data_IF_226075079705
#
_entry.id   IF_226075079705
#
_cell.length_a   1.000
_cell.length_b   1.000
_cell.length_c   1.000
_cell.angle_alpha   90.00
_cell.angle_beta   90.00
_cell.angle_gamma   90.00
#
_symmetry.space_group_name_H-M   'P 1'
#
loop_
_entity.id
_entity.type
_entity.pdbx_description
1 polymer ?
#
# COMPACT_ATOMS: atom_id res chain seq x y z
N UNK A 1 -4.70 -21.64 15.84
CA UNK A 1 -5.35 -22.07 14.38
C UNK A 1 -6.18 -21.87 13.46
N UNK A 2 -6.78 -20.65 13.63
CA UNK A 2 -8.06 -19.97 12.62
C UNK A 2 -7.00 -19.23 11.68
N UNK A 3 -6.77 -19.62 10.63
CA UNK A 3 -6.07 -19.30 8.81
C UNK A 3 -5.33 -18.54 8.90
N UNK A 4 -4.83 -18.21 9.83
CA UNK A 4 -3.06 -17.27 9.62
C UNK A 4 -1.94 -18.59 9.56
N UNK A 5 -1.29 -18.28 8.80
CA UNK A 5 0.08 -18.47 8.43
C UNK A 5 0.96 -17.65 9.25
N UNK A 6 1.86 -18.70 10.21
CA UNK A 6 2.93 -17.90 11.13
C UNK A 6 4.08 -18.54 10.51
N UNK A 7 5.34 -17.45 10.43
CA UNK A 7 6.23 -17.40 10.17
C UNK A 7 7.11 -16.50 11.50
N UNK A 8 8.04 -17.21 12.00
CA UNK A 8 8.69 -17.00 13.56
C UNK A 8 10.21 -16.61 13.13
N UNK A 9 10.62 -15.45 13.80
CA UNK A 9 11.56 -14.71 13.79
C UNK A 9 12.07 -14.69 15.02
N UNK A 10 13.76 -14.90 15.67
CA UNK A 10 13.92 -14.90 17.03
C UNK A 10 14.32 -13.56 17.36
N UNK A 11 14.81 -12.82 16.30
CA UNK A 11 14.98 -11.23 16.79
C UNK A 11 14.79 -10.32 15.51
N UNK A 12 14.97 -9.01 15.35
CA UNK A 12 14.52 -8.00 15.12
C UNK A 12 15.42 -8.52 13.77
N UNK A 13 17.08 -8.53 13.46
CA UNK A 13 17.81 -8.70 12.26
C UNK A 13 17.20 -10.03 11.00
N UNK A 14 16.77 -10.96 11.86
CA UNK A 14 16.00 -12.12 11.10
C UNK A 14 14.30 -11.83 10.64
N UNK A 15 14.06 -10.94 11.11
CA UNK A 15 13.28 -10.56 10.56
C UNK A 15 12.37 -9.63 9.81
N UNK A 16 13.93 -9.14 9.62
CA UNK A 16 14.35 -7.96 8.66
C UNK A 16 14.37 -8.42 7.40
N UNK A 17 15.49 -9.90 7.42
CA UNK A 17 15.77 -11.12 6.81
C UNK A 17 14.39 -11.52 5.86
N UNK A 18 13.70 -12.11 6.98
CA UNK A 18 12.44 -12.71 6.35
C UNK A 18 11.83 -11.50 5.37
N UNK A 19 11.38 -10.28 5.57
CA UNK A 19 10.74 -9.58 5.01
C UNK A 19 11.20 -9.20 3.70
N UNK A 20 12.70 -9.30 3.37
CA UNK A 20 13.48 -9.24 1.98
C UNK A 20 12.99 -10.36 1.35
N UNK A 21 12.42 -11.28 1.49
CA UNK A 21 12.08 -12.21 0.86
C UNK A 21 10.69 -13.02 0.82
N UNK A 22 10.09 -12.66 1.51
CA UNK A 22 8.47 -13.15 2.33
C UNK A 22 7.69 -11.91 2.51
N UNK A 23 6.73 -11.60 2.00
CA UNK A 23 5.47 -10.70 2.48
C UNK A 23 4.52 -11.39 3.73
N UNK A 24 4.07 -10.12 4.27
CA UNK A 24 3.76 -10.75 5.67
C UNK A 24 2.35 -9.51 5.75
N UNK A 25 1.34 -10.12 6.42
CA UNK A 25 -0.23 -9.07 6.47
C UNK A 25 0.34 -8.44 7.54
N UNK A 26 1.13 -8.43 8.98
CA UNK A 26 1.39 -8.26 9.74
C UNK A 26 2.57 -8.58 10.81
N UNK A 27 3.22 -8.01 11.66
CA UNK A 27 4.67 -8.15 12.57
C UNK A 27 4.00 -7.99 13.46
N UNK A 28 3.97 -9.02 14.81
CA UNK A 28 3.99 -9.01 16.00
C UNK A 28 5.28 -9.38 16.86
N UNK A 29 5.36 -8.15 17.21
CA UNK A 29 7.20 -8.41 17.76
C UNK A 29 6.88 -8.47 19.65
N UNK A 30 7.63 -8.96 20.08
CA UNK A 30 8.03 -8.44 21.61
C UNK A 30 9.15 -7.49 21.75
N UNK A 31 9.25 -6.53 22.72
CA UNK A 31 10.11 -5.30 22.45
C UNK A 31 11.27 -6.02 22.94
N UNK A 32 11.37 -6.88 24.27
CA UNK A 32 12.49 -7.54 24.49
C UNK A 32 13.48 -8.78 23.79
N UNK A 33 14.28 -8.30 23.06
CA UNK A 33 14.58 -9.26 22.18
C UNK A 33 15.96 -8.93 21.86
N UNK A 34 17.08 -10.22 21.87
CA UNK A 34 18.33 -10.18 21.54
C UNK A 34 19.08 -9.68 20.09
N UNK A 35 19.66 -8.97 19.66
CA UNK A 35 20.81 -8.40 18.90
C UNK A 35 19.65 -7.16 18.08
N UNK A 36 18.47 -6.97 17.80
CA UNK A 36 17.57 -6.02 17.41
C UNK A 36 16.45 -5.95 17.96
N UNK A 37 16.33 -5.37 19.05
CA UNK A 37 14.73 -4.79 20.25
C UNK A 37 13.61 -4.62 18.85
N UNK A 38 12.41 -5.06 19.42
CA UNK A 38 11.04 -5.09 18.66
C UNK A 38 10.90 -3.14 18.38
N UNK A 39 11.53 -2.54 19.03
CA UNK A 39 11.39 -0.94 19.24
C UNK A 39 12.09 -0.87 17.84
N UNK A 40 13.49 -1.07 18.03
CA UNK A 40 14.30 -1.03 16.78
C UNK A 40 14.21 -1.53 15.57
N UNK A 41 13.12 -3.01 15.26
CA UNK A 41 12.53 -3.32 13.87
C UNK A 41 11.61 -2.68 13.71
N UNK A 42 10.32 -1.78 14.71
CA UNK A 42 9.35 -1.22 14.06
C UNK A 42 10.01 0.09 12.99
N UNK A 43 11.26 0.74 13.96
CA UNK A 43 11.69 2.10 13.44
C UNK A 43 12.06 1.59 11.80
N UNK A 44 12.55 0.58 11.94
CA UNK A 44 13.22 -0.04 10.54
C UNK A 44 12.20 -0.35 9.53
N UNK A 45 10.82 -1.16 10.00
CA UNK A 45 9.84 -1.45 9.67
C UNK A 45 9.45 0.01 8.81
N UNK A 46 8.84 1.10 10.02
CA UNK A 46 8.26 1.99 9.51
C UNK A 46 9.15 3.42 8.22
N UNK A 47 10.02 3.06 9.09
CA UNK A 47 11.14 4.16 7.96
C UNK A 47 11.19 3.70 6.53
N UNK A 48 11.14 2.36 6.51
CA UNK A 48 11.21 1.76 5.10
C UNK A 48 10.53 2.17 4.10
N UNK A 49 10.51 2.71 2.87
CA UNK A 49 9.36 2.55 2.16
C UNK A 49 9.28 1.23 1.49
N UNK A 50 9.52 0.17 1.66
CA UNK A 50 8.74 -0.99 0.76
C UNK A 50 8.25 -2.17 2.24
N UNK A 51 8.52 -1.14 3.67
CA UNK A 51 7.69 -2.15 4.38
C UNK A 51 6.82 -1.26 5.08
N UNK A 52 6.73 0.15 4.94
CA UNK A 52 5.88 0.94 5.94
C UNK A 52 4.32 0.51 6.28
N UNK A 53 3.79 -0.05 5.05
CA UNK A 53 2.74 -0.23 4.99
C UNK A 53 2.33 -1.56 5.78
N UNK A 54 3.29 -1.98 6.05
CA UNK A 54 3.20 -3.14 7.62
C UNK A 54 2.98 -3.57 8.52
N UNK A 55 1.24 -3.21 9.06
CA UNK A 55 1.26 -3.18 10.54
C UNK A 55 2.20 -3.96 11.86
N UNK A 56 2.49 -3.17 12.56
CA UNK A 56 3.21 -3.65 13.69
C UNK A 56 2.24 -3.58 15.25
N UNK A 57 2.36 -4.74 15.73
CA UNK A 57 2.14 -5.05 17.17
C UNK A 57 3.20 -5.48 18.32
N UNK A 58 3.35 -4.52 19.41
CA UNK A 58 4.48 -4.47 20.07
C UNK A 58 3.73 -5.20 21.67
N UNK A 59 4.70 -5.89 21.67
CA UNK A 59 4.43 -7.00 22.88
C UNK A 59 4.94 -6.51 24.01
N UNK A 60 4.31 -5.88 25.23
CA UNK A 60 4.70 -4.91 26.44
C UNK A 60 4.64 -5.49 27.29
N UNK A 61 5.96 -5.57 28.29
CA UNK A 61 6.23 -5.99 29.44
C UNK A 61 5.43 -4.69 30.79
N UNK A 62 5.38 -3.46 30.43
CA UNK A 62 5.43 -2.74 30.96
C UNK A 62 4.45 -1.17 30.80
N UNK A 63 4.00 -0.82 31.68
CA UNK A 63 3.13 0.86 31.43
C UNK A 63 3.92 1.53 31.77
N UNK A 64 4.99 2.34 31.80
CA UNK A 64 5.92 3.24 32.17
C UNK A 64 5.46 4.28 30.98
N UNK A 65 5.01 5.47 31.63
CA UNK A 65 5.30 6.87 30.50
C UNK A 65 5.97 6.99 29.44
N UNK A 66 7.58 6.42 30.25
CA UNK A 66 8.21 6.47 29.52
C UNK A 66 8.57 5.62 28.27
N UNK A 67 7.80 3.90 28.56
CA UNK A 67 7.95 3.30 27.31
C UNK A 67 7.01 3.44 26.41
N UNK A 68 6.04 4.66 27.18
CA UNK A 68 4.72 5.34 25.87
C UNK A 68 5.19 5.32 24.81
N UNK A 69 5.82 6.92 25.54
CA UNK A 69 6.37 7.86 24.68
C UNK A 69 7.33 7.62 23.62
N UNK A 70 8.15 6.71 23.78
CA UNK A 70 9.24 6.07 23.16
C UNK A 70 8.34 4.90 22.15
N UNK A 71 7.65 4.59 22.67
CA UNK A 71 6.75 3.34 22.24
C UNK A 71 5.75 4.71 21.00
N UNK A 72 5.56 5.51 21.26
CA UNK A 72 4.78 6.76 19.84
C UNK A 72 5.65 6.89 19.00
N UNK A 73 6.81 7.40 19.66
CA UNK A 73 7.87 7.76 18.26
C UNK A 73 8.47 6.71 17.57
N UNK A 74 8.15 5.35 17.65
CA UNK A 74 8.42 3.95 16.91
C UNK A 74 7.40 4.06 15.89
N UNK A 75 6.30 4.74 16.09
CA UNK A 75 5.45 4.63 15.29
C UNK A 75 4.50 3.25 14.97
N UNK A 76 4.61 2.17 15.53
CA UNK A 76 4.20 1.08 16.70
C UNK A 76 2.37 0.94 15.93
N UNK A 77 1.66 0.57 15.41
CA UNK A 77 0.46 0.37 15.43
C UNK A 77 -0.36 0.49 16.35
N UNK A 78 -0.05 -0.67 17.31
CA UNK A 78 -0.48 -1.38 18.45
C UNK A 78 0.28 -1.16 19.60
N UNK A 79 0.03 -1.28 20.55
CA UNK A 79 1.28 -1.85 21.86
C UNK A 79 -0.06 -2.94 22.61
N UNK A 80 0.53 -4.07 22.61
CA UNK A 80 0.05 -4.77 23.73
C UNK A 80 0.12 -5.36 25.36
N UNK A 81 -0.22 -4.48 26.27
CA UNK A 81 0.00 -5.03 27.26
C UNK A 81 0.57 -6.11 27.65
N UNK A 82 1.76 -7.23 28.49
CA UNK A 82 1.55 -8.56 28.96
C UNK A 82 0.87 -8.81 30.31
N UNK A 83 0.23 -9.41 30.86
CA UNK A 83 -0.25 -10.45 30.81
C UNK A 83 -1.70 -10.33 29.58
N UNK A 84 -1.56 -10.80 28.79
CA UNK A 84 -2.69 -10.70 27.72
C UNK A 84 -3.00 -11.87 27.38
N UNK A 85 -4.49 -11.97 26.89
CA UNK A 85 -5.42 -13.66 26.16
C UNK A 85 -4.86 -13.48 24.48
N UNK A 86 -4.75 -14.48 24.53
CA UNK A 86 -4.58 -15.02 22.73
C UNK A 86 -5.95 -13.78 22.19
N UNK A 87 -7.04 -14.02 23.05
CA UNK A 87 -8.45 -13.45 22.15
C UNK A 87 -8.30 -11.78 21.63
N UNK A 88 -7.44 -11.23 22.90
CA UNK A 88 -7.26 -9.86 22.22
C UNK A 88 -6.11 -9.81 21.19
N UNK A 89 -5.06 -10.35 21.82
CA UNK A 89 -4.06 -10.02 20.13
C UNK A 89 -4.89 -10.44 19.03
N UNK A 90 -5.86 -11.57 18.70
CA UNK A 90 -6.70 -12.08 17.76
C UNK A 90 -7.11 -11.10 17.16
N UNK A 91 -8.10 -9.88 18.12
CA UNK A 91 -8.94 -9.49 18.10
C UNK A 91 -8.08 -7.78 17.19
N UNK A 92 -7.04 -7.22 17.99
CA UNK A 92 -5.90 -6.54 17.35
C UNK A 92 -5.47 -6.89 16.10
N UNK A 93 -4.84 -8.19 15.88
CA UNK A 93 -4.53 -8.21 14.49
C UNK A 93 -5.91 -8.23 13.20
N UNK A 94 -7.29 -8.97 13.54
CA UNK A 94 -8.46 -8.51 12.87
C UNK A 94 -8.81 -7.03 13.04
N UNK A 95 -8.57 -6.35 13.55
CA UNK A 95 -8.90 -4.60 13.52
C UNK A 95 -8.05 -3.79 12.60
N UNK A 96 -6.71 -4.39 12.40
CA UNK A 96 -5.57 -3.66 11.77
C UNK A 96 -6.11 -3.85 10.32
N UNK A 97 -6.04 -5.35 9.83
CA UNK A 97 -6.69 -5.86 8.63
C UNK A 97 -7.82 -5.46 8.15
N UNK A 98 -8.52 -5.02 8.91
CA UNK A 98 -10.13 -4.90 8.47
C UNK A 98 -10.04 -2.99 8.38
N UNK A 99 -9.02 -2.22 8.97
CA UNK A 99 -9.09 -1.12 8.55
C UNK A 99 -8.24 -0.99 7.17
N UNK A 100 -7.28 -1.46 6.88
CA UNK A 100 -6.72 -2.16 5.46
C UNK A 100 -7.77 -2.16 4.17
N UNK A 101 -8.72 -3.28 4.90
CA UNK A 101 -9.66 -3.45 3.59
C UNK A 101 -10.37 -2.83 3.41
N UNK A 102 -10.78 -1.64 4.61
CA UNK A 102 -11.51 -0.01 4.54
C UNK A 102 -11.09 0.41 3.33
N UNK A 103 -9.41 0.83 3.61
CA UNK A 103 -8.87 1.60 2.69
C UNK A 103 -8.60 1.11 1.16
N UNK A 104 -8.44 0.10 1.00
CA UNK A 104 -8.31 -0.63 -0.30
C UNK A 104 -10.12 -0.21 -0.96
N UNK A 105 -11.03 -0.96 0.04
CA UNK A 105 -12.36 0.34 -0.97
C UNK A 105 -12.62 1.64 -1.52
N UNK A 106 -12.02 2.41 -0.47
CA UNK A 106 -12.11 3.72 -0.78
C UNK A 106 -11.28 3.74 -1.68
N UNK A 107 -10.02 3.56 -1.92
CA UNK A 107 -8.64 3.59 -3.09
C UNK A 107 -9.25 3.42 -4.41
N UNK A 108 -10.42 2.64 -4.35
CA UNK A 108 -10.56 1.92 -5.56
C UNK A 108 -11.86 2.93 -5.93
N UNK A 109 -12.54 3.80 -5.32
CA UNK A 109 -13.07 4.28 -5.35
C UNK A 109 -13.00 6.17 -5.47
N UNK A 110 -11.72 6.56 -5.17
CA UNK A 110 -10.96 7.30 -5.47
C UNK A 110 -10.64 7.90 -6.44
N UNK A 111 -10.86 9.25 -7.26
CA UNK A 111 -10.43 9.36 -8.90
C UNK A 111 -8.67 9.76 -8.17
N UNK A 112 -7.96 9.47 -9.05
CA UNK A 112 -6.51 9.38 -8.87
C UNK A 112 -6.22 10.74 -8.80
N UNK A 113 -5.48 11.19 -8.02
CA UNK A 113 -5.50 12.65 -8.12
C UNK A 113 -5.73 13.18 -6.99
N UNK A 114 -6.53 13.12 -5.91
CA UNK A 114 -6.91 14.33 -4.55
C UNK A 114 -6.02 13.28 -3.44
N UNK A 115 -5.10 13.92 -3.34
CA UNK A 115 -4.52 13.56 -1.84
C UNK A 115 -5.20 14.32 -0.69
N UNK A 116 -6.34 15.10 -0.82
CA UNK A 116 -6.95 16.11 -0.01
C UNK A 116 -7.69 14.89 0.92
N UNK A 117 -7.79 13.13 0.88
CA UNK A 117 -8.50 12.49 1.57
C UNK A 117 -7.61 11.57 2.16
N UNK A 118 -6.86 11.55 1.69
CA UNK A 118 -5.48 10.38 2.28
C UNK A 118 -5.53 11.05 4.23
N UNK A 119 -5.41 12.10 4.59
CA UNK A 119 -5.26 12.15 5.64
C UNK A 119 -6.12 11.63 6.84
N UNK A 120 -7.44 11.45 6.54
CA UNK A 120 -8.23 10.53 7.24
C UNK A 120 -8.53 9.29 7.54
N UNK A 121 -7.17 9.01 6.90
CA UNK A 121 -6.91 6.70 7.00
C UNK A 121 -5.85 7.67 8.17
N UNK A 122 -5.70 6.50 8.76
CA UNK A 122 -4.61 6.00 9.55
C UNK A 122 -3.44 5.20 8.89
N UNK A 123 -2.78 5.84 7.81
CA UNK A 123 -1.87 5.75 6.98
C UNK A 123 -0.27 6.40 7.43
N UNK A 124 0.71 5.70 7.32
CA UNK A 124 1.75 5.98 8.05
C UNK A 124 2.18 7.09 6.52
N UNK A 125 2.87 8.36 7.35
CA UNK A 125 3.57 9.12 6.22
C UNK A 125 4.40 8.83 4.93
N UNK A 126 5.02 7.77 5.52
CA UNK A 126 5.81 6.83 4.24
C UNK A 126 4.78 6.22 3.18
N UNK A 127 3.85 6.14 3.96
CA UNK A 127 2.49 5.33 2.41
C UNK A 127 2.17 6.25 1.94
N UNK A 128 1.68 7.93 2.19
CA UNK A 128 1.55 9.22 2.07
C UNK A 128 2.28 9.27 0.73
N UNK A 129 3.92 9.37 1.02
CA UNK A 129 5.02 9.92 0.11
C UNK A 129 5.24 8.47 -1.02
N UNK A 130 4.85 7.04 -0.60
CA UNK A 130 4.80 6.50 -1.41
C UNK A 130 3.76 6.71 -2.56
N UNK A 131 2.34 7.03 -2.31
CA UNK A 131 1.44 7.67 -3.00
C UNK A 131 1.73 8.26 -3.99
N UNK A 132 2.19 9.67 -3.33
CA UNK A 132 2.14 10.83 -3.98
C UNK A 132 3.42 10.64 -4.84
N UNK A 133 4.40 10.01 -4.80
CA UNK A 133 5.42 9.70 -5.98
C UNK A 133 5.36 8.80 -6.90
N UNK A 134 4.33 7.56 -6.34
CA UNK A 134 4.28 6.93 -7.91
C UNK A 134 3.12 7.85 -8.85
N UNK A 135 1.94 8.49 -8.28
CA UNK A 135 1.11 9.27 -9.12
C UNK A 135 2.36 10.44 -9.93
N UNK A 136 2.86 11.37 -9.00
CA UNK A 136 3.88 12.01 -10.25
C UNK A 136 4.39 11.60 -11.09
N UNK A 137 5.16 10.22 -10.69
CA UNK A 137 5.88 9.43 -12.00
C UNK A 137 4.96 8.98 -13.40
N UNK A 138 3.87 8.35 -12.57
CA UNK A 138 2.35 8.29 -13.29
C UNK A 138 2.10 8.82 -14.78
N UNK A 139 2.09 10.39 -13.90
CA UNK A 139 1.82 11.94 -14.56
C UNK A 139 2.68 11.93 -15.52
N UNK A 140 4.37 11.69 -15.59
CA UNK A 140 4.72 12.33 -16.58
C UNK A 140 5.01 11.21 -17.57
N UNK A 141 4.43 9.71 -17.16
CA UNK A 141 5.11 8.67 -18.07
C UNK A 141 3.44 7.94 -18.35
N UNK A 142 2.58 8.65 -18.79
CA UNK A 142 1.00 8.17 -18.96
C UNK A 142 0.90 8.25 -20.68
N UNK A 143 1.70 8.96 -21.41
CA UNK A 143 1.69 8.83 -22.91
C UNK A 143 2.77 7.67 -23.27
N UNK A 144 3.80 6.98 -21.94
CA UNK A 144 4.43 6.24 -22.63
C UNK A 144 3.95 4.93 -22.53
N UNK A 145 3.96 4.53 -24.05
CA UNK A 145 2.87 3.36 -24.27
C UNK A 145 4.26 1.88 -23.89
N UNK A 146 4.89 2.21 -23.59
CA UNK A 146 6.23 1.28 -23.46
C UNK A 146 6.85 1.36 -21.62
N UNK A 147 5.74 2.00 -21.20
CA UNK A 147 6.26 2.20 -19.71
C UNK A 147 6.02 0.93 -18.87
N UNK A 148 6.84 0.48 -18.25
CA UNK A 148 7.04 -0.89 -17.44
C UNK A 148 7.17 -1.09 -15.99
N UNK A 149 6.21 -1.87 -15.33
CA UNK A 149 6.39 -1.96 -14.60
C UNK A 149 7.76 -1.77 -13.54
N UNK A 150 8.61 -2.56 -14.36
CA UNK A 150 10.35 -2.94 -13.58
C UNK A 150 10.77 -1.28 -13.50
N UNK A 151 10.31 -0.52 -15.20
CA UNK A 151 11.02 1.02 -14.79
C UNK A 151 10.23 1.89 -13.92
N UNK A 152 8.85 1.39 -13.44
CA UNK A 152 8.27 2.03 -12.12
C UNK A 152 9.40 1.30 -11.19
N UNK A 153 9.47 0.19 -10.83
CA UNK A 153 10.34 0.16 -9.34
C UNK A 153 11.17 0.45 -9.40
N UNK A 154 12.29 0.58 -10.28
CA UNK A 154 13.62 0.97 -10.53
C UNK A 154 13.53 2.74 -10.42
N UNK A 155 12.17 3.82 -10.89
CA UNK A 155 12.38 5.12 -10.21
C UNK A 155 11.57 4.95 -9.07
N UNK A 156 10.84 4.01 -8.21
CA UNK A 156 10.53 4.11 -6.85
C UNK A 156 11.96 3.78 -5.94
N UNK A 157 13.29 3.16 -6.51
CA UNK A 157 14.05 2.79 -5.41
C UNK A 157 13.88 1.43 -5.09
N UNK A 158 12.93 0.54 -5.85
CA UNK A 158 12.42 -0.92 -4.87
C UNK A 158 12.52 -1.87 -6.07
N UNK A 159 12.70 -3.39 -5.49
CA UNK A 159 12.60 -4.75 -6.19
C UNK A 159 11.49 -4.75 -6.70
N UNK A 160 11.12 -5.38 -7.96
CA UNK A 160 9.97 -5.40 -8.25
C UNK A 160 8.89 -6.52 -7.09
N UNK A 161 9.48 -7.15 -6.30
CA UNK A 161 8.48 -7.78 -5.43
C UNK A 161 8.38 -6.99 -4.20
N UNK A 162 8.88 -6.35 -3.78
CA UNK A 162 8.32 -5.41 -2.86
C UNK A 162 7.47 -4.37 -3.35
N UNK A 163 7.95 -3.88 -4.64
CA UNK A 163 6.67 -2.76 -5.03
C UNK A 163 5.55 -3.26 -5.36
N UNK A 164 5.66 -4.63 -5.83
CA UNK A 164 4.51 -5.53 -6.35
C UNK A 164 3.43 -5.86 -4.79
N UNK A 165 4.43 -6.35 -3.55
CA UNK A 165 4.08 -6.32 -2.08
C UNK A 165 2.87 -5.12 -1.72
N UNK A 166 3.70 -3.81 -1.84
CA UNK A 166 3.56 -2.81 -0.93
C UNK A 166 1.83 -2.30 -1.73
N UNK A 167 1.97 -2.52 -3.47
CA UNK A 167 1.10 -1.67 -4.23
C UNK A 167 -0.40 -2.68 -3.47
N UNK A 168 0.07 -4.49 -3.55
CA UNK A 168 -1.57 -5.12 -3.58
C UNK A 168 -2.13 -4.29 -2.02
N UNK A 169 -0.37 -4.24 -1.25
CA UNK A 169 -1.37 -4.19 0.43
C UNK A 169 -1.52 -2.97 0.55
N UNK A 170 -1.46 -1.45 -0.30
CA UNK A 170 -1.97 -0.41 -0.07
C UNK A 170 -3.06 -0.23 -0.71
N UNK A 171 -3.15 -0.61 -2.38
CA UNK A 171 -4.25 -0.51 -2.95
C UNK A 171 -5.36 -1.80 -2.76
N UNK A 172 -4.76 -3.24 -2.98
CA UNK A 172 -5.84 -4.13 -2.85
C UNK A 172 -5.67 -5.14 -4.37
N UNK A 173 -4.69 -4.39 -5.59
CA UNK A 173 -5.02 -4.63 -6.61
C UNK A 173 -2.70 -4.49 -6.98
N UNK A 174 -2.43 -5.13 -8.04
CA UNK A 174 -1.14 -5.52 -8.73
C UNK A 174 -1.06 -3.83 -9.17
N UNK A 175 0.16 -3.59 -9.40
CA UNK A 175 0.65 -2.55 -10.29
C UNK A 175 0.38 -2.35 -11.50
N UNK A 176 0.29 -3.62 -12.45
CA UNK A 176 -0.61 -3.32 -13.54
C UNK A 176 -1.79 -2.97 -13.69
N UNK A 177 -2.25 -3.14 -12.94
CA UNK A 177 -3.73 -2.72 -12.73
C UNK A 177 -4.16 -1.32 -12.48
N UNK A 178 -3.24 -0.86 -11.11
CA UNK A 178 -3.20 0.50 -10.67
C UNK A 178 -2.88 1.40 -11.64
N UNK A 179 -1.84 1.46 -12.48
CA UNK A 179 -1.11 1.67 -13.93
C UNK A 179 -2.30 2.07 -15.47
N UNK A 180 -3.43 0.34 -14.97
CA UNK A 180 -4.50 0.70 -16.23
C UNK A 180 -5.59 1.58 -15.98
N UNK A 181 -5.31 1.48 -14.18
CA UNK A 181 -6.77 2.25 -13.76
C UNK A 181 -6.46 4.16 -13.70
N UNK A 182 -4.96 4.33 -13.67
CA UNK A 182 -5.32 5.32 -13.68
C UNK A 182 -4.70 6.17 -15.25
N UNK A 183 -4.31 5.58 -16.22
CA UNK A 183 -4.21 6.12 -17.33
C UNK A 183 -6.12 5.82 -17.89
N UNK A 184 -6.81 4.88 -17.56
CA UNK A 184 -8.45 4.61 -17.80
C UNK A 184 -9.09 6.16 -17.10
N UNK A 185 -8.51 6.73 -15.73
CA UNK A 185 -9.12 7.76 -15.07
C UNK A 185 -8.70 9.01 -15.43
N UNK A 186 -7.36 9.20 -16.40
CA UNK A 186 -7.17 10.10 -17.28
C UNK A 186 -7.87 10.82 -18.70
N UNK A 187 -7.90 9.12 -19.17
CA UNK A 187 -8.58 8.98 -20.08
C UNK A 187 -10.19 9.96 -20.10
N UNK A 188 -10.86 9.41 -18.82
CA UNK A 188 -12.22 9.80 -18.74
C UNK A 188 -12.09 11.33 -18.34
N UNK A 189 -11.28 11.82 -17.64
CA UNK A 189 -10.74 13.57 -17.91
C UNK A 189 -10.80 14.14 -19.10
N UNK A 190 -10.05 13.35 -19.69
CA UNK A 190 -9.69 13.83 -21.38
C UNK A 190 -10.87 13.92 -22.37
N UNK A 191 -12.20 12.63 -22.31
CA UNK A 191 -13.17 13.01 -22.66
C UNK A 191 -14.21 14.01 -22.24
N UNK A 192 -14.26 13.86 -20.94
CA UNK A 192 -15.03 15.06 -20.12
C UNK A 192 -14.82 16.53 -20.64
N UNK A 193 -13.70 16.43 -20.91
CA UNK A 193 -12.90 17.69 -21.22
C UNK A 193 -13.15 18.12 -23.27
N UNK A 194 -13.46 17.16 -23.67
CA UNK A 194 -14.54 17.16 -24.83
C UNK A 194 -12.86 16.32 -25.79
N UNK A 195 -11.92 15.95 -25.17
CA UNK A 195 -11.49 15.04 -26.70
C UNK A 195 -11.64 13.94 -27.15
N UNK A 196 -11.19 13.48 -28.00
CA UNK A 196 -11.81 12.68 -29.11
C UNK A 196 -11.28 11.47 -28.41
N UNK A 197 -12.53 10.42 -28.73
CA UNK A 197 -11.77 9.14 -27.64
C UNK A 197 -10.78 8.66 -28.32
N UNK A 198 -10.84 8.09 -29.89
CA UNK A 198 -9.62 7.38 -30.38
C UNK A 198 -8.28 8.28 -29.62
N UNK A 199 -7.82 9.44 -29.41
CA UNK A 199 -7.29 10.32 -29.57
C UNK A 199 -6.72 9.91 -27.51
N UNK A 200 -7.82 10.23 -26.75
CA UNK A 200 -7.62 9.96 -25.47
C UNK A 200 -6.90 8.63 -25.14
N UNK A 201 -7.66 7.59 -26.07
CA UNK A 201 -6.79 6.27 -25.92
C UNK A 201 -5.43 6.15 -26.77
N UNK A 202 -5.19 6.80 -27.61
CA UNK A 202 -3.70 7.02 -28.30
C UNK A 202 -2.62 7.70 -27.28
N UNK A 203 -3.25 8.59 -26.78
CA UNK A 203 -2.14 9.37 -25.94
C UNK A 203 -2.03 8.96 -24.60
N UNK A 204 -2.93 7.78 -24.25
CA UNK A 204 -2.21 7.31 -22.62
C UNK A 204 -2.38 5.87 -23.02
N UNK A 205 -1.43 5.50 -24.30
CA UNK A 205 -1.00 4.15 -24.68
C UNK A 205 -1.92 2.98 -24.72
N UNK A 206 -2.79 3.50 -25.36
CA UNK A 206 -3.69 1.67 -25.71
C UNK A 206 -3.80 1.91 -26.38
N UNK A 207 -2.70 0.42 -26.86
CA UNK A 207 -2.66 -0.46 -28.22
C UNK A 207 -3.59 -0.76 -29.27
N UNK A 208 -5.22 -0.45 -28.68
CA UNK A 208 -6.60 -0.45 -30.01
C UNK A 208 -7.59 0.52 -28.96
N UNK A 209 -8.26 1.02 -29.73
CA UNK A 209 -9.53 1.18 -29.46
C UNK A 209 -10.72 0.60 -28.88
N UNK A 210 -10.45 -0.42 -29.41
CA UNK A 210 -11.69 -1.67 -28.96
C UNK A 210 -10.91 -2.49 -27.71
N UNK A 211 -9.79 -2.65 -27.12
CA UNK A 211 -9.04 -2.85 -26.08
C UNK A 211 -9.65 -1.85 -24.93
N UNK A 212 -9.51 -0.24 -25.63
CA UNK A 212 -9.74 1.15 -24.63
C UNK A 212 -10.89 0.80 -24.28
N UNK A 213 -11.75 0.50 -25.11
CA UNK A 213 -13.25 0.92 -24.84
C UNK A 213 -14.24 -0.55 -23.95
N UNK A 214 -13.52 -1.73 -24.10
CA UNK A 214 -13.55 -2.70 -23.23
C UNK A 214 -12.91 -2.36 -21.80
N UNK A 215 -11.94 -2.26 -21.60
CA UNK A 215 -11.64 -1.49 -19.76
C UNK A 215 -11.87 -0.54 -19.20
N UNK A 216 -12.17 0.61 -20.34
CA UNK A 216 -13.32 1.65 -20.05
C UNK A 216 -14.89 1.28 -19.45
N UNK A 217 -15.23 0.54 -19.87
CA UNK A 217 -16.41 -0.34 -19.61
C UNK A 217 -16.16 -1.55 -18.45
N UNK A 218 -15.66 -1.53 -18.53
CA UNK A 218 -15.18 -2.41 -17.44
C UNK A 218 -14.66 -1.97 -15.62
N UNK A 219 -14.23 -1.02 -15.91
CA UNK A 219 -14.07 0.31 -14.85
C UNK A 219 -15.63 1.01 -14.93
N UNK A 220 -15.98 1.76 -15.70
CA UNK A 220 -16.86 2.96 -15.40
C UNK A 220 -18.38 2.44 -15.57
N UNK A 221 -18.35 1.10 -15.74
CA UNK A 221 -19.77 0.28 -16.35
C UNK A 221 -20.16 0.77 -17.55
N UNK A 222 -20.21 1.93 -18.16
CA UNK A 222 -20.16 2.18 -19.42
C UNK A 222 -19.38 2.83 -20.99
N UNK A 223 -19.72 2.78 -21.93
CA UNK A 223 -18.87 2.92 -23.00
C UNK A 223 -18.26 4.63 -23.49
N UNK A 224 -17.13 4.95 -23.17
CA UNK A 224 -16.90 5.84 -23.62
C UNK A 224 -17.44 6.96 -24.07
N UNK A 225 -18.09 6.48 -25.14
CA UNK A 225 -19.14 7.46 -25.96
C UNK A 225 -20.17 7.83 -25.30
N UNK A 226 -20.61 7.19 -24.26
CA UNK A 226 -21.48 7.23 -23.38
C UNK A 226 -21.16 8.91 -22.28
N UNK A 227 -20.00 8.34 -21.95
CA UNK A 227 -19.26 8.90 -21.08
C UNK A 227 -18.90 10.53 -21.13
N UNK A 228 -19.51 11.61 -21.10
CA UNK A 228 -19.98 13.17 -21.40
C UNK A 228 -21.16 13.80 -20.16
#
# INVERSE_FOLDING_TARGET
KEGMDVIRAWNGKEALEILAHQGVDVIVSDIMMPEMDGLELCNHVKSDMAYSHIPVVLLTAKTTLESKVEGLESGADVYLEKPFSIKQLHKQIENLLKLRLAFHKQMTDITIGSSSSLSDFAISQKDVEFIDKINAILLEQVVNENYSIETLADQMNMSHSNLYRKMKSLFGMPPNNYVKNFRLNKAAELIANGVRIAEAAERLGFASSSHFAKCFKEKFGMLPKDYR
#
